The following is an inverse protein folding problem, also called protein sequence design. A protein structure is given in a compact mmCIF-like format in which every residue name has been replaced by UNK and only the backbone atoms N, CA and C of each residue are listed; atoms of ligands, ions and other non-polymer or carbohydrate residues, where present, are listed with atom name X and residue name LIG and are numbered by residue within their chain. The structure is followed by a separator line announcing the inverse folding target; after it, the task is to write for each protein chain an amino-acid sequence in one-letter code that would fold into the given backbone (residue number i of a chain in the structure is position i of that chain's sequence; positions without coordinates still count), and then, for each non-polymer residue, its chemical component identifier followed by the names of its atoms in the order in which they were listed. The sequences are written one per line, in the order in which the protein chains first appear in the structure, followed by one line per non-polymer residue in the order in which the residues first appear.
data_IF_106603354809
#
_entry.id   IF_106603354809
#
_cell.length_a   1.000
_cell.length_b   1.000
_cell.length_c   1.000
_cell.angle_alpha   90.00
_cell.angle_beta   90.00
_cell.angle_gamma   90.00
#
_symmetry.space_group_name_H-M   'P 1'
#
loop_
_entity.id
_entity.type
_entity.pdbx_description
1 polymer ?
#
# COMPACT_ATOMS: atom_id res chain seq x y z
N UNK A 1 -11.61 -23.29 23.34
CA UNK A 1 -11.01 -21.94 22.95
C UNK A 1 -9.23 -22.06 22.96
N UNK A 2 -8.28 -22.25 22.16
CA UNK A 2 -7.23 -21.55 22.43
C UNK A 2 -6.80 -19.97 22.43
N UNK A 3 -5.80 -19.61 22.95
CA UNK A 3 -5.26 -18.34 23.04
C UNK A 3 -5.33 -17.58 21.48
N UNK A 4 -4.66 -18.54 21.21
CA UNK A 4 -5.06 -17.84 19.22
C UNK A 4 -6.42 -17.35 18.63
N UNK A 5 -7.15 -18.17 18.50
CA UNK A 5 -8.59 -18.22 18.42
C UNK A 5 -9.27 -17.07 19.52
N UNK A 6 -9.11 -17.00 20.54
CA UNK A 6 -9.75 -15.82 21.10
C UNK A 6 -9.18 -14.26 20.89
N UNK A 7 -7.54 -14.32 20.51
CA UNK A 7 -6.91 -13.28 20.06
C UNK A 7 -7.44 -12.77 18.84
N UNK A 8 -8.00 -13.94 17.47
CA UNK A 8 -9.23 -13.85 16.22
C UNK A 8 -9.76 -13.00 16.59
N UNK A 9 -10.62 -13.27 17.46
CA UNK A 9 -11.96 -12.86 17.83
C UNK A 9 -12.37 -11.13 18.86
N UNK A 10 -10.57 -10.92 19.00
CA UNK A 10 -10.27 -9.68 20.04
C UNK A 10 -11.26 -10.04 20.91
N UNK A 11 -10.91 -11.22 21.85
CA UNK A 11 -11.58 -11.61 23.07
C UNK A 11 -10.32 -10.76 24.21
N UNK A 12 -10.30 -9.53 24.95
CA UNK A 12 -8.87 -9.46 25.47
C UNK A 12 -9.07 -10.08 26.56
N UNK A 13 -10.47 -9.82 27.29
CA UNK A 13 -10.29 -9.89 29.09
C UNK A 13 -9.31 -12.04 28.55
N UNK A 14 -10.43 -12.69 27.79
CA UNK A 14 -10.35 -13.92 28.03
C UNK A 14 -8.59 -14.16 27.49
N UNK A 15 -8.21 -13.36 26.68
CA UNK A 15 -6.50 -13.41 26.72
C UNK A 15 -5.74 -13.20 27.29
N UNK A 16 -6.18 -12.03 28.13
CA UNK A 16 -5.44 -11.99 29.74
C UNK A 16 -5.22 -12.80 30.80
N UNK A 17 -6.68 -13.58 30.67
CA UNK A 17 -6.71 -14.80 31.63
C UNK A 17 -5.73 -16.28 31.25
N UNK A 18 -5.82 -16.07 30.45
CA UNK A 18 -4.64 -17.06 29.60
C UNK A 18 -3.15 -16.48 29.81
N UNK A 19 -3.39 -15.84 29.78
CA UNK A 19 -1.57 -15.31 29.78
C UNK A 19 -0.97 -15.15 30.89
N UNK A 20 -2.18 -14.95 32.15
CA UNK A 20 -2.26 -14.61 34.00
C UNK A 20 -1.94 -15.91 34.35
N UNK A 21 -2.67 -17.04 33.84
CA UNK A 21 -3.30 -18.41 34.35
C UNK A 21 -1.93 -18.70 33.96
N UNK A 22 -0.88 -18.29 33.41
CA UNK A 22 0.40 -19.65 32.82
C UNK A 22 0.10 -20.56 31.88
N UNK A 23 -0.94 -20.65 31.29
CA UNK A 23 -1.11 -21.74 30.59
C UNK A 23 -0.77 -21.91 28.96
N UNK A 24 -0.63 -20.31 29.24
CA UNK A 24 0.00 -19.96 27.25
C UNK A 24 1.17 -18.85 28.23
N UNK A 25 1.69 -18.16 26.58
CA UNK A 25 2.14 -16.93 26.57
C UNK A 25 1.98 -16.49 25.40
N UNK A 26 2.55 -15.29 25.27
CA UNK A 26 2.19 -14.17 24.37
C UNK A 26 2.64 -15.24 22.93
N UNK A 27 3.87 -15.60 23.09
CA UNK A 27 4.52 -16.03 21.73
C UNK A 27 4.15 -17.82 21.71
N UNK A 28 2.99 -17.86 22.85
CA UNK A 28 2.95 -19.34 22.36
C UNK A 28 2.06 -19.65 20.72
N UNK A 29 2.55 -20.92 20.44
CA UNK A 29 2.50 -20.90 19.32
C UNK A 29 1.59 -22.12 18.63
N UNK A 30 0.63 -21.95 17.67
CA UNK A 30 -0.15 -23.17 17.36
C UNK A 30 1.15 -24.14 16.87
N UNK A 31 0.96 -25.54 16.14
CA UNK A 31 1.78 -26.35 15.18
C UNK A 31 2.16 -25.84 14.12
N UNK A 32 1.62 -25.03 13.65
CA UNK A 32 2.13 -23.93 12.48
C UNK A 32 3.07 -22.81 12.99
N UNK A 33 3.24 -22.16 14.15
CA UNK A 33 4.39 -21.12 14.77
C UNK A 33 3.36 -19.87 14.92
N UNK A 34 2.22 -20.53 14.13
CA UNK A 34 0.97 -19.10 14.62
C UNK A 34 0.88 -19.02 16.12
N UNK A 35 0.86 -17.39 16.67
CA UNK A 35 0.87 -17.41 17.83
C UNK A 35 -0.63 -15.72 17.86
N UNK A 36 -1.28 -15.96 19.45
CA UNK A 36 -1.77 -14.38 19.45
C UNK A 36 -1.53 -13.66 18.75
N UNK A 37 -0.17 -13.44 18.63
CA UNK A 37 0.29 -11.75 17.69
C UNK A 37 -0.38 -11.82 16.66
N UNK A 38 0.05 -13.14 15.71
CA UNK A 38 -0.13 -12.80 14.51
C UNK A 38 -1.43 -12.63 14.27
N UNK A 39 -2.36 -13.40 15.00
CA UNK A 39 -3.90 -13.08 15.07
C UNK A 39 -4.35 -12.20 15.48
N UNK A 40 -3.81 -11.52 16.53
CA UNK A 40 -4.45 -9.69 16.99
C UNK A 40 -3.96 -8.96 15.61
N UNK A 41 -2.31 -9.27 14.62
CA UNK A 41 -2.32 -8.28 13.61
C UNK A 41 -3.10 -8.96 13.05
N UNK A 42 -3.57 -9.79 12.09
CA UNK A 42 -4.14 -9.83 10.82
C UNK A 42 -5.87 -9.50 10.92
N UNK A 43 -5.94 -9.84 11.99
CA UNK A 43 -7.53 -8.87 12.15
C UNK A 43 -7.67 -7.23 12.60
N UNK A 44 -7.02 -6.90 12.70
CA UNK A 44 -6.24 -5.44 13.17
C UNK A 44 -6.57 -4.93 14.43
N UNK A 45 -6.58 -5.93 15.73
CA UNK A 45 -6.77 -5.71 16.73
C UNK A 45 -5.69 -4.74 17.69
N UNK A 46 -5.18 -3.56 17.36
CA UNK A 46 -4.04 -2.92 17.75
C UNK A 46 -4.09 -2.39 19.77
N UNK A 47 -5.49 -2.51 20.31
CA UNK A 47 -5.12 -2.77 21.87
C UNK A 47 -4.86 -3.92 22.03
N UNK A 48 -5.19 -4.93 21.76
CA UNK A 48 -4.63 -6.27 22.02
C UNK A 48 -3.26 -6.63 21.66
N UNK A 49 -2.53 -6.47 20.45
CA UNK A 49 -1.34 -6.52 19.89
C UNK A 49 -0.80 -5.45 20.98
N UNK A 50 -0.71 -4.23 21.46
CA UNK A 50 -0.02 -3.44 22.53
C UNK A 50 -0.09 -3.82 23.98
N UNK A 51 -1.47 -4.54 24.24
CA UNK A 51 -1.16 -5.71 25.92
C UNK A 51 -0.41 -6.55 25.83
N UNK A 52 -0.17 -7.60 24.29
CA UNK A 52 0.35 -8.77 23.92
C UNK A 52 2.08 -7.83 23.97
N UNK A 53 2.55 -6.66 23.73
CA UNK A 53 4.05 -6.99 23.53
C UNK A 53 4.40 -6.07 24.46
N UNK A 54 3.62 -5.37 25.21
CA UNK A 54 4.20 -4.10 26.08
C UNK A 54 3.87 -5.17 27.88
N UNK A 55 3.09 -5.54 27.50
CA UNK A 55 2.28 -5.98 29.58
C UNK A 55 2.60 -7.61 29.45
N UNK A 56 2.74 -8.69 28.16
CA UNK A 56 2.96 -9.74 28.27
C UNK A 56 4.45 -10.27 27.70
N UNK A 57 5.00 -9.77 27.89
CA UNK A 57 6.84 -9.93 27.04
C UNK A 57 6.76 -10.39 25.09
N UNK A 58 5.85 -10.02 24.93
CA UNK A 58 5.22 -10.36 23.52
C UNK A 58 6.60 -9.66 22.41
N UNK A 59 6.93 -10.94 21.51
CA UNK A 59 7.50 -9.95 20.40
C UNK A 59 6.90 -10.19 19.13
N UNK A 60 6.87 -8.45 18.61
CA UNK A 60 6.30 -8.19 16.97
C UNK A 60 6.82 -8.95 16.10
N UNK A 61 8.08 -9.19 16.10
CA UNK A 61 8.87 -9.78 15.12
C UNK A 61 8.48 -11.42 15.35
N UNK A 62 8.09 -12.02 16.03
CA UNK A 62 8.08 -13.52 15.95
C UNK A 62 7.45 -13.97 14.88
N UNK A 63 8.37 -15.10 14.38
CA UNK A 63 8.09 -15.89 13.29
C UNK A 63 6.97 -17.25 13.33
N UNK A 64 6.50 -17.00 12.74
CA UNK A 64 5.51 -18.91 11.99
C UNK A 64 6.42 -19.68 11.17
N UNK A 65 5.99 -20.88 11.28
CA UNK A 65 6.29 -21.76 10.76
C UNK A 65 7.28 -21.18 9.10
N UNK A 66 6.37 -20.46 8.30
CA UNK A 66 6.75 -20.09 6.86
C UNK A 66 7.40 -18.42 6.98
N UNK A 67 8.02 -18.48 8.65
CA UNK A 67 9.03 -17.77 8.73
C UNK A 67 8.15 -16.19 8.32
N UNK A 68 6.75 -15.73 8.25
CA UNK A 68 5.88 -14.57 8.09
C UNK A 68 6.17 -14.29 9.65
N UNK A 69 6.29 -12.61 9.56
CA UNK A 69 6.24 -12.06 10.97
C UNK A 69 4.74 -12.02 10.90
N UNK A 70 4.07 -11.35 12.20
CA UNK A 70 2.68 -10.08 12.59
C UNK A 70 2.34 -9.45 11.10
N UNK A 71 3.41 -8.77 10.62
CA UNK A 71 3.49 -8.08 9.69
C UNK A 71 3.22 -8.61 8.55
N UNK A 72 3.42 -9.54 8.09
CA UNK A 72 3.30 -10.07 6.90
C UNK A 72 2.01 -10.56 6.63
N UNK A 73 0.91 -11.13 7.73
CA UNK A 73 -0.59 -11.14 7.34
C UNK A 73 -1.15 -9.96 7.78
N UNK A 74 -1.20 -8.97 8.16
CA UNK A 74 -1.91 -7.78 8.27
C UNK A 74 -2.71 -7.19 7.49
N UNK A 75 -3.71 -6.79 7.09
CA UNK A 75 -4.74 -6.87 5.97
C UNK A 75 -5.01 -5.57 5.85
N UNK A 76 -4.70 -4.61 6.85
CA UNK A 76 -5.61 -3.06 6.91
C UNK A 76 -3.90 -1.97 6.77
N UNK A 77 -4.23 -0.43 6.57
CA UNK A 77 -3.62 0.12 6.22
C UNK A 77 -3.09 0.51 7.94
N UNK A 78 -4.32 1.04 8.53
CA UNK A 78 -3.86 1.50 10.09
C UNK A 78 -3.65 0.48 11.08
N UNK A 79 -3.83 -0.63 11.21
CA UNK A 79 -2.40 -1.53 11.85
C UNK A 79 -1.13 -1.88 11.36
N UNK A 80 -0.96 -1.85 9.95
CA UNK A 80 0.56 -1.84 9.36
C UNK A 80 0.76 -0.70 9.81
N UNK A 81 0.67 0.57 9.74
CA UNK A 81 0.92 1.89 10.67
C UNK A 81 1.53 1.75 11.98
N UNK A 82 0.40 1.12 12.46
CA UNK A 82 0.47 1.12 14.03
C UNK A 82 1.52 -0.07 14.54
N UNK A 83 1.70 -1.21 13.90
CA UNK A 83 2.51 -2.03 14.36
C UNK A 83 3.77 -1.64 13.56
N UNK A 84 4.33 -0.76 12.62
CA UNK A 84 5.96 0.01 12.58
C UNK A 84 5.67 1.05 13.13
N UNK A 85 5.22 2.15 13.47
CA UNK A 85 5.20 3.04 14.23
C UNK A 85 5.33 3.27 15.89
N UNK A 86 4.71 2.54 16.09
CA UNK A 86 3.86 2.17 17.71
C UNK A 86 4.84 1.31 18.49
N UNK A 87 5.03 -0.08 17.72
CA UNK A 87 4.84 -1.11 18.53
C UNK A 87 6.81 -1.59 17.70
N UNK A 88 7.33 -0.90 17.00
CA UNK A 88 8.71 -0.83 15.78
C UNK A 88 9.02 -2.15 15.29
N UNK A 89 7.78 -2.82 14.66
CA UNK A 89 7.59 -4.17 14.32
C UNK A 89 8.49 -3.87 13.21
N UNK A 90 9.89 -4.92 12.57
CA UNK A 90 10.66 -4.84 11.38
C UNK A 90 10.05 -5.69 10.08
N UNK A 91 9.65 -4.36 8.90
CA UNK A 91 9.11 -4.47 8.06
C UNK A 91 10.07 -5.22 6.73
N UNK A 92 11.15 -5.39 6.88
CA UNK A 92 12.72 -6.01 6.44
C UNK A 92 12.59 -6.86 6.57
N UNK A 93 11.77 -7.80 7.82
CA UNK A 93 12.52 -9.22 7.86
C UNK A 93 11.85 -10.07 6.73
N UNK A 94 12.58 -10.98 5.95
CA UNK A 94 12.26 -12.07 4.92
C UNK A 94 11.60 -13.04 5.59
N UNK A 95 10.30 -13.71 5.15
CA UNK A 95 10.18 -15.18 5.35
C UNK A 95 11.15 -16.11 4.94
N UNK A 96 10.17 -17.19 4.77
CA UNK A 96 11.34 -18.29 4.57
C UNK A 96 11.22 -18.60 2.72
N UNK A 97 10.43 -17.98 2.05
CA UNK A 97 10.37 -17.88 0.76
C UNK A 97 11.47 -16.55 -0.01
N UNK A 98 11.71 -15.81 1.50
CA UNK A 98 12.98 -14.51 1.07
C UNK A 98 12.27 -13.33 0.70
N UNK A 99 10.28 -13.28 0.92
CA UNK A 99 10.17 -12.07 0.62
C UNK A 99 9.54 -11.43 1.91
N UNK A 100 9.68 -10.03 1.71
CA UNK A 100 9.70 -8.87 2.69
C UNK A 100 8.31 -8.76 2.80
N UNK A 101 7.09 -8.18 4.14
CA UNK A 101 5.85 -8.09 4.36
C UNK A 101 5.34 -7.38 3.10
N UNK A 102 5.54 -6.43 2.59
CA UNK A 102 5.48 -5.40 0.66
C UNK A 102 5.63 -6.34 0.04
N UNK A 103 6.36 -7.47 -0.12
CA UNK A 103 6.54 -8.36 -1.58
C UNK A 103 5.60 -9.28 -1.36
N UNK A 104 4.99 -10.14 -0.04
CA UNK A 104 4.19 -10.97 -0.29
C UNK A 104 2.53 -10.08 -0.39
N UNK A 105 2.71 -8.70 -0.17
CA UNK A 105 1.22 -8.18 -0.19
C UNK A 105 1.13 -7.68 -1.91
N UNK A 106 2.29 -7.71 -2.49
CA UNK A 106 2.16 -7.84 -4.41
C UNK A 106 1.88 -9.08 -5.47
N UNK A 107 2.03 -10.07 -4.09
CA UNK A 107 1.88 -11.63 -4.53
C UNK A 107 0.18 -12.26 -4.63
N UNK A 108 0.09 -11.48 -3.18
CA UNK A 108 -1.41 -11.39 -3.39
C UNK A 108 -2.48 -10.24 -4.02
N UNK A 109 -1.85 -9.79 -4.66
CA UNK A 109 -2.46 -8.06 -5.04
C UNK A 109 -3.30 -8.37 -6.57
N UNK A 110 -4.16 -9.50 -6.41
CA UNK A 110 -5.68 -9.34 -7.38
C UNK A 110 -6.70 -8.22 -7.44
N UNK A 111 -6.55 -8.22 -5.88
CA UNK A 111 -7.71 -7.21 -5.88
C UNK A 111 -7.38 -5.60 -5.18
N UNK A 112 -7.76 -4.76 -6.07
CA UNK A 112 -7.41 -3.71 -5.93
C UNK A 112 -7.90 -2.62 -5.26
N UNK A 113 -8.37 -2.91 -3.88
CA UNK A 113 -9.15 -2.04 -3.02
C UNK A 113 -8.00 -0.88 -2.58
N UNK A 114 -8.53 0.12 -2.03
CA UNK A 114 -8.30 1.32 -1.97
C UNK A 114 -7.14 1.42 -0.75
N UNK A 115 -7.49 -0.01 0.45
CA UNK A 115 -6.91 0.70 1.45
C UNK A 115 -5.77 -1.09 1.06
N UNK A 116 -5.49 -1.51 0.55
CA UNK A 116 -4.50 -2.65 0.30
C UNK A 116 -3.26 -1.34 -0.62
N UNK A 117 -3.71 -0.88 -1.61
CA UNK A 117 -2.62 0.13 -2.20
C UNK A 117 -2.18 1.14 -1.04
N UNK A 118 -3.05 1.81 0.07
CA UNK A 118 -2.68 2.76 0.62
C UNK A 118 -1.41 1.68 1.54
N UNK A 119 -1.73 0.84 1.96
CA UNK A 119 -0.88 0.23 2.37
C UNK A 119 0.50 -0.53 1.71
N UNK A 120 0.39 -0.76 0.85
CA UNK A 120 1.47 -1.33 -0.36
C UNK A 120 2.31 0.49 -0.52
N UNK A 121 2.28 1.13 -0.90
CA UNK A 121 2.33 2.59 -0.79
C UNK A 121 3.06 2.56 0.06
N UNK A 122 2.66 2.95 1.53
CA UNK A 122 3.14 3.16 2.97
C UNK A 122 4.48 2.24 2.80
N UNK A 123 4.79 1.16 3.11
CA UNK A 123 5.52 0.02 2.91
C UNK A 123 6.47 -0.33 2.10
N UNK A 124 5.73 0.59 0.77
CA UNK A 124 6.98 0.72 -0.07
C UNK A 124 7.92 1.64 -0.16
N UNK A 125 7.30 2.69 0.39
CA UNK A 125 7.91 4.18 0.68
C UNK A 125 8.88 3.86 1.59
N UNK A 126 8.79 3.06 3.07
CA UNK A 126 9.26 2.36 4.18
C UNK A 126 10.92 1.81 3.38
N UNK A 127 10.77 0.84 2.94
CA UNK A 127 11.36 0.06 1.83
C UNK A 127 11.86 0.24 1.25
N UNK A 128 12.13 0.92 0.32
CA UNK A 128 13.06 1.05 -1.05
C UNK A 128 12.88 2.78 -0.90
N UNK A 129 12.39 3.50 0.07
CA UNK A 129 13.26 4.87 0.13
C UNK A 129 13.36 5.68 -1.29
N UNK A 130 12.36 6.16 -1.52
CA UNK A 130 12.58 7.25 -2.89
C UNK A 130 13.66 6.80 -3.49
N UNK A 131 13.37 5.84 -4.83
CA UNK A 131 14.03 5.77 -5.72
C UNK A 131 13.60 4.25 -6.46
N UNK A 132 13.25 4.31 -7.65
CA UNK A 132 12.91 3.66 -8.91
C UNK A 132 12.55 2.09 -8.29
N UNK A 133 12.06 1.60 -7.36
CA UNK A 133 11.21 0.24 -7.09
C UNK A 133 9.62 1.04 -7.66
N UNK A 134 9.18 2.11 -7.32
CA UNK A 134 7.61 2.51 -7.31
C UNK A 134 7.54 2.29 -8.50
N UNK A 135 8.45 2.63 -9.37
CA UNK A 135 8.26 3.15 -11.28
C UNK A 135 7.98 1.48 -12.09
N UNK A 136 8.90 0.55 -11.20
CA UNK A 136 8.64 -1.08 -12.03
C UNK A 136 7.80 -2.16 -11.60
N UNK A 137 6.89 -1.42 -10.83
CA UNK A 137 5.68 -2.22 -10.16
C UNK A 137 4.70 -2.31 -10.24
N UNK A 138 4.06 -1.23 -10.90
CA UNK A 138 2.72 -0.82 -11.37
C UNK A 138 3.05 -0.60 -13.10
N UNK A 139 3.66 -1.24 -13.60
CA UNK A 139 3.75 -1.70 -15.17
C UNK A 139 4.05 -0.54 -16.19
N UNK A 140 4.43 0.67 -15.53
CA UNK A 140 4.97 2.10 -16.60
C UNK A 140 5.89 1.40 -16.93
N UNK A 141 5.85 0.32 -17.91
CA UNK A 141 7.26 -0.02 -18.81
C UNK A 141 7.89 0.95 -19.80
N UNK A 142 7.86 2.20 -19.20
CA UNK A 142 8.47 3.20 -20.54
C UNK A 142 8.50 4.73 -20.16
N UNK A 143 8.44 4.91 -19.05
CA UNK A 143 8.69 6.44 -18.33
C UNK A 143 10.20 6.34 -18.15
N UNK A 144 11.09 6.50 -18.54
CA UNK A 144 12.56 6.91 -17.72
C UNK A 144 12.83 8.06 -16.70
N UNK A 145 13.23 7.67 -15.52
CA UNK A 145 13.22 9.09 -14.16
C UNK A 145 13.52 9.92 -15.11
N UNK A 146 14.43 10.14 -16.32
CA UNK A 146 14.81 11.37 -16.78
C UNK A 146 13.46 12.18 -17.86
N UNK A 147 12.56 11.03 -18.39
CA UNK A 147 11.15 11.36 -18.59
C UNK A 147 10.21 12.47 -17.94
N UNK A 148 9.84 11.44 -16.95
CA UNK A 148 9.59 12.22 -15.77
C UNK A 148 9.59 13.34 -15.03
N UNK A 149 10.87 13.22 -14.92
CA UNK A 149 11.57 14.60 -14.47
C UNK A 149 11.80 15.89 -15.38
N UNK A 150 11.62 15.29 -16.55
CA UNK A 150 11.67 16.09 -17.90
C UNK A 150 9.65 17.07 -17.63
N UNK A 151 8.98 15.95 -17.68
CA UNK A 151 7.69 16.13 -17.50
C UNK A 151 7.20 17.06 -16.49
N UNK A 152 8.04 16.71 -15.18
CA UNK A 152 8.35 18.08 -14.22
C UNK A 152 8.31 18.42 -14.57
N UNK A 153 9.95 19.31 -15.26
CA UNK A 153 10.40 20.42 -15.60
C UNK A 153 9.56 21.44 -16.79
N UNK A 154 8.28 20.39 -17.48
CA UNK A 154 8.44 21.13 -18.07
C UNK A 154 7.11 21.73 -18.06
N UNK A 155 6.13 20.85 -16.72
CA UNK A 155 4.96 21.60 -16.34
C UNK A 155 5.47 22.93 -15.35
N UNK A 156 6.90 22.93 -14.69
CA UNK A 156 7.55 23.71 -13.86
C UNK A 156 7.80 25.16 -15.08
N UNK A 157 8.62 24.87 -15.92
CA UNK A 157 8.52 25.61 -17.29
C UNK A 157 7.43 26.84 -18.07
N UNK A 158 6.22 25.40 -17.75
CA UNK A 158 5.04 25.84 -18.15
C UNK A 158 4.55 27.08 -17.88
N UNK A 159 4.62 27.19 -16.18
CA UNK A 159 4.31 28.04 -15.55
C UNK A 159 4.90 29.37 -14.98
N UNK A 160 6.28 29.39 -15.66
CA UNK A 160 7.62 30.24 -15.09
C UNK A 160 7.58 31.46 -16.27
N UNK A 161 7.44 30.55 -17.61
CA UNK A 161 7.11 31.63 -19.02
C UNK A 161 5.46 31.60 -19.15
N UNK A 162 4.92 32.62 -19.17
CA UNK A 162 3.66 33.30 -19.34
C UNK A 162 3.13 32.90 -20.57
N UNK A 163 2.76 31.05 -21.12
CA UNK A 163 2.69 30.73 -21.66
C UNK A 163 1.15 30.83 -22.16
N UNK A 164 0.44 31.30 -22.69
CA UNK A 164 -0.75 31.78 -23.17
C UNK A 164 -1.45 29.85 -23.17
N UNK A 165 -2.55 30.40 -22.05
CA UNK A 165 -3.10 29.16 -21.84
C UNK A 165 -4.22 29.06 -22.57
N UNK A 166 -4.18 27.78 -23.79
CA UNK A 166 -5.69 28.24 -24.26
C UNK A 166 -6.91 28.04 -23.99
N UNK A 167 -7.40 28.94 -23.12
CA UNK A 167 -8.82 28.95 -22.08
C UNK A 167 -9.89 28.73 -22.26
N UNK A 168 -10.10 28.23 -24.19
CA UNK A 168 -10.96 27.36 -24.65
C UNK A 168 -10.86 26.09 -24.18
N UNK A 169 -9.76 25.45 -23.74
CA UNK A 169 -9.66 24.01 -23.09
C UNK A 169 -10.06 24.20 -21.39
N UNK A 170 -11.27 23.28 -21.40
CA UNK A 170 -11.62 23.44 -19.72
C UNK A 170 -10.41 22.60 -19.28
N UNK A 171 -10.29 21.55 -19.59
CA UNK A 171 -9.33 20.60 -19.23
C UNK A 171 -7.73 21.19 -18.93
N UNK A 172 -7.47 22.32 -19.83
CA UNK A 172 -5.98 22.72 -19.65
C UNK A 172 -5.61 24.04 -18.78
N UNK A 173 -6.87 24.46 -18.15
CA UNK A 173 -7.37 25.47 -17.33
C UNK A 173 -7.66 24.91 -15.96
N UNK A 174 -8.26 23.43 -16.25
CA UNK A 174 -8.10 23.02 -14.45
C UNK A 174 -6.55 22.40 -13.98
N UNK A 175 -6.06 21.89 -15.47
CA UNK A 175 -4.62 21.53 -14.98
C UNK A 175 -3.43 22.39 -14.54
N UNK A 176 -3.47 23.83 -15.28
CA UNK A 176 -2.73 25.13 -14.60
C UNK A 176 -3.27 25.21 -13.50
N UNK A 177 -4.37 25.43 -13.06
CA UNK A 177 -4.97 26.01 -11.60
C UNK A 177 -4.09 24.91 -10.65
N UNK A 178 -4.55 23.42 -10.53
CA UNK A 178 -4.15 22.35 -9.24
C UNK A 178 -2.81 22.47 -9.57
N UNK A 179 -1.72 22.54 -10.82
CA UNK A 179 -0.16 23.09 -10.63
C UNK A 179 0.26 24.22 -9.65
N UNK A 180 -0.49 25.31 -9.97
CA UNK A 180 -0.90 26.62 -9.66
C UNK A 180 -0.95 26.18 -8.29
N UNK A 181 -1.94 25.97 -7.22
CA UNK A 181 -2.18 25.50 -6.21
C UNK A 181 -0.88 24.90 -5.37
N UNK A 182 -0.55 23.45 -5.96
CA UNK A 182 0.59 22.71 -5.65
C UNK A 182 1.81 23.82 -5.27
N UNK A 183 2.03 24.50 -6.28
CA UNK A 183 3.18 25.31 -6.20
C UNK A 183 3.59 26.37 -5.27
N UNK A 184 2.06 26.66 -4.53
CA UNK A 184 1.86 28.18 -4.05
C UNK A 184 1.63 27.35 -2.34
N UNK A 185 0.94 26.63 -2.33
CA UNK A 185 0.25 25.71 -0.97
C UNK A 185 1.27 24.53 -0.34
N UNK A 186 1.79 23.61 -1.12
CA UNK A 186 2.52 22.51 -0.75
C UNK A 186 3.81 22.91 0.28
N UNK A 187 3.90 22.55 0.92
CA UNK A 187 4.95 22.09 2.11
C UNK A 187 6.22 21.48 1.45
N UNK A 188 5.85 20.59 0.03
CA UNK A 188 7.00 19.92 -0.43
C UNK A 188 6.33 19.86 -1.89
N UNK A 189 6.42 20.84 -2.72
CA UNK A 189 6.20 20.95 -3.72
C UNK A 189 6.50 19.79 -5.08
N UNK A 190 7.62 19.33 -4.96
CA UNK A 190 8.35 18.29 -5.49
C UNK A 190 7.48 17.03 -5.57
N UNK A 191 7.31 16.74 -4.05
CA UNK A 191 6.55 15.28 -4.42
C UNK A 191 5.32 15.52 -4.48
N UNK A 192 4.38 16.45 -4.56
CA UNK A 192 2.88 16.30 -4.76
C UNK A 192 2.90 16.96 -6.11
N UNK A 193 3.66 17.62 -6.93
CA UNK A 193 3.99 17.33 -8.51
C UNK A 193 3.93 16.08 -8.82
N UNK A 194 4.97 15.29 -8.50
CA UNK A 194 5.43 13.65 -8.68
C UNK A 194 3.91 13.32 -9.04
N UNK A 195 3.26 12.96 -7.59
CA UNK A 195 1.74 12.42 -7.55
C UNK A 195 0.80 12.84 -8.03
N UNK A 196 0.95 14.63 -8.96
CA UNK A 196 0.08 14.97 -9.84
C UNK A 196 0.24 14.45 -11.47
N UNK A 197 1.44 14.31 -11.79
CA UNK A 197 1.52 13.46 -12.90
C UNK A 197 1.52 12.24 -12.94
N UNK A 198 1.69 11.35 -12.11
CA UNK A 198 1.69 10.46 -11.94
C UNK A 198 -0.29 10.01 -12.00
N UNK A 199 -1.22 10.90 -11.34
CA UNK A 199 -2.18 11.22 -11.44
C UNK A 199 -2.64 11.25 -12.80
N UNK A 200 -1.89 11.89 -13.72
CA UNK A 200 -2.32 13.00 -15.05
C UNK A 200 -1.91 11.68 -15.95
N UNK A 201 -0.89 10.44 -15.91
CA UNK A 201 -0.65 9.23 -16.82
C UNK A 201 -1.46 8.38 -16.54
N UNK A 202 -2.06 8.23 -15.22
CA UNK A 202 -3.09 6.85 -14.77
C UNK A 202 -4.16 7.13 -15.72
N UNK A 203 -5.01 8.87 -15.52
CA UNK A 203 -6.20 8.93 -16.37
C UNK A 203 -5.76 8.89 -17.57
N UNK A 204 -4.77 9.03 -18.16
CA UNK A 204 -4.60 9.25 -19.89
C UNK A 204 -4.37 7.44 -19.88
N UNK A 205 -3.81 6.91 -19.23
CA UNK A 205 -3.73 5.26 -19.40
C UNK A 205 -4.89 4.66 -19.24
N UNK A 206 -6.27 4.90 -18.14
CA UNK A 206 -7.38 4.51 -18.43
C UNK A 206 -8.01 5.07 -18.99
N UNK A 207 -7.98 6.46 -19.86
CA UNK A 207 -9.01 6.46 -21.20
C UNK A 207 -8.14 5.81 -22.95
N UNK A 208 -6.58 5.34 -22.58
CA UNK A 208 -6.37 4.58 -23.73
C UNK A 208 -6.89 2.55 -23.41
N UNK A 209 -6.89 2.74 -22.06
CA UNK A 209 -7.91 1.42 -22.42
C UNK A 209 -9.05 1.22 -22.09
N UNK A 210 -9.93 2.25 -22.03
CA UNK A 210 -11.62 2.56 -22.48
C UNK A 210 -11.49 2.38 -23.36
N UNK A 211 -10.60 2.84 -24.39
CA UNK A 211 -10.76 3.50 -25.89
C UNK A 211 -10.86 2.04 -26.54
N UNK A 212 -9.65 1.23 -26.39
CA UNK A 212 -9.40 0.09 -26.77
C UNK A 212 -10.54 -1.08 -26.61
N UNK A 213 -10.88 -0.96 -25.30
CA UNK A 213 -12.30 -1.69 -25.05
C UNK A 213 -13.32 -1.45 -25.99
N UNK A 214 -14.05 0.04 -25.73
CA UNK A 214 -14.84 0.21 -26.98
C UNK A 214 -14.45 0.00 -28.64
N UNK A 215 -13.49 0.35 -28.70
CA UNK A 215 -12.72 -0.61 -30.27
C UNK A 215 -12.92 -2.25 -30.41
N UNK A 216 -12.80 -2.83 -29.17
CA UNK A 216 -13.00 -4.57 -29.27
C UNK A 216 -14.49 -4.33 -29.13
N UNK A 217 -15.61 -4.13 -28.17
CA UNK A 217 -16.65 -4.36 -28.84
C UNK A 217 -17.44 -4.04 -30.06
N UNK A 218 -17.09 -2.98 -30.40
CA UNK A 218 -17.45 -2.28 -32.04
C UNK A 218 -16.91 -3.71 -33.38
N UNK A 219 -16.03 -4.07 -33.21
CA UNK A 219 -14.95 -5.01 -33.80
C UNK A 219 -15.91 -6.43 -33.71
N UNK A 220 -16.57 -6.96 -32.35
CA UNK A 220 -17.45 -7.87 -32.45
C UNK A 220 -19.03 -7.42 -33.06
N UNK A 221 -19.24 -6.82 -32.38
CA UNK A 221 -20.62 -6.51 -33.09
C UNK A 221 -20.79 -5.77 -34.60
N UNK A 222 -19.86 -5.83 -35.37
CA UNK A 222 -19.62 -5.69 -36.64
C UNK A 222 -19.56 -6.77 -37.23
N UNK A 223 -19.19 -8.26 -36.24
CA UNK A 223 -19.22 -9.46 -37.11
C UNK A 223 -19.71 -9.95 -36.62
N UNK A 224 -20.91 -10.23 -35.71
CA UNK A 224 -22.28 -10.60 -35.38
C UNK A 224 -23.12 -10.01 -36.65
N UNK A 225 -23.33 -8.95 -36.52
CA UNK A 225 -24.31 -8.42 -37.70
C UNK A 225 -24.08 -8.83 -39.11
N UNK A 226 -23.12 -9.56 -39.18
CA UNK A 226 -22.28 -10.43 -41.12
C UNK A 226 -22.94 -11.68 -40.72
N UNK A 227 -23.28 -12.09 -40.37
CA UNK A 227 -23.42 -13.40 -40.03
C UNK A 227 -25.28 -13.65 -39.84
#
# INVERSE_FOLDING_TARGET
MNIWIAASDNKIELVEQYLNSGNFTAISADPNGYTPIHAAASYGHKELLQKLINQYNGDINVKDSDGDTPLHHVEDYDTCKFVIEELKGNYQIKNNDGLMPVEVLLQNGEDNDKESLKMLTYLQNLSYGNNDTYNNLYGVHGLDNSALEEMKENLKMKLTDNVSIDTSDEMDVERYNRVQHIMNNSENVDADLEKYVLEMIKEQMVQQANQQQEDREDVDNTKRQRR
#
